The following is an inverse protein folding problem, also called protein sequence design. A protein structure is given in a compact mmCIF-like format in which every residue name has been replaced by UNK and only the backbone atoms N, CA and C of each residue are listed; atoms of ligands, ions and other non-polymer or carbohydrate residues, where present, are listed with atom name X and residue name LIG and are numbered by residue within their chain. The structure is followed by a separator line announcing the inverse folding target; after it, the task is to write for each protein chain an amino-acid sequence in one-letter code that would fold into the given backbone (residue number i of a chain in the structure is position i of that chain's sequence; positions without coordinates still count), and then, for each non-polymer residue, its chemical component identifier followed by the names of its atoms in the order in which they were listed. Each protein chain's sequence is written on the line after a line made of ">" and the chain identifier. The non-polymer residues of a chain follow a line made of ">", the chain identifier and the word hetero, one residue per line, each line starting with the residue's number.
data_IF_136293070110
#
_entry.id   IF_136293070110
#
_cell.length_a   1.000
_cell.length_b   1.000
_cell.length_c   1.000
_cell.angle_alpha   90.00
_cell.angle_beta   90.00
_cell.angle_gamma   90.00
#
_symmetry.space_group_name_H-M   'P 1'
#
loop_
_entity.id
_entity.type
_entity.pdbx_description
1 polymer ?
#
# COMPACT_ATOMS: atom_id res chain seq x y z
N UNK A 1 24.49 12.03 31.61
CA UNK A 1 24.14 12.59 30.50
C UNK A 1 24.03 11.93 28.86
N UNK A 2 24.21 10.62 29.10
CA UNK A 2 23.61 10.05 27.79
C UNK A 2 22.79 9.21 27.92
N UNK A 3 21.97 9.06 28.82
CA UNK A 3 20.66 9.12 28.18
C UNK A 3 19.56 9.86 27.93
N UNK A 4 20.19 11.14 28.07
CA UNK A 4 19.16 12.28 27.61
C UNK A 4 19.18 12.34 25.82
N UNK A 5 20.76 11.88 25.57
CA UNK A 5 21.14 11.94 23.77
C UNK A 5 20.58 10.84 23.74
N UNK A 6 20.66 9.88 23.83
CA UNK A 6 20.01 8.20 23.27
C UNK A 6 18.27 8.10 23.70
N UNK A 7 17.64 9.45 24.71
CA UNK A 7 16.44 9.74 24.23
C UNK A 7 15.78 10.37 23.11
N UNK A 8 16.65 11.35 23.15
CA UNK A 8 16.72 12.18 21.74
C UNK A 8 16.62 11.99 20.61
N UNK A 9 17.61 10.78 20.36
CA UNK A 9 17.81 10.84 19.02
C UNK A 9 17.08 9.47 18.28
N UNK A 10 16.61 8.73 19.62
CA UNK A 10 15.29 8.14 19.44
C UNK A 10 14.25 8.58 18.58
N UNK A 11 13.69 9.78 19.45
CA UNK A 11 12.85 10.89 19.18
C UNK A 11 13.36 11.73 17.82
N UNK A 12 14.02 12.14 17.68
CA UNK A 12 14.43 12.66 15.80
C UNK A 12 13.94 11.62 15.30
N UNK A 13 14.28 10.59 15.14
CA UNK A 13 13.96 9.06 14.14
C UNK A 13 12.69 8.70 14.15
N UNK A 14 11.82 8.89 15.60
CA UNK A 14 10.66 8.36 15.65
C UNK A 14 9.71 9.89 14.92
N UNK A 15 10.29 11.05 15.37
CA UNK A 15 9.52 12.41 14.43
C UNK A 15 9.90 11.71 12.65
N UNK A 16 11.06 11.94 12.17
CA UNK A 16 11.59 11.48 10.55
C UNK A 16 10.34 10.59 10.15
N UNK A 17 10.49 9.46 10.80
CA UNK A 17 9.39 8.48 10.06
C UNK A 17 7.62 9.03 10.68
N UNK A 18 7.76 9.67 11.42
CA UNK A 18 5.94 10.03 11.44
C UNK A 18 5.23 11.38 10.20
N UNK A 19 6.80 12.15 10.01
CA UNK A 19 6.51 12.93 8.50
C UNK A 19 6.70 11.94 7.75
N UNK A 20 7.10 11.19 7.42
CA UNK A 20 7.19 9.89 6.15
C UNK A 20 5.87 9.45 6.25
N UNK A 21 5.43 9.20 7.03
CA UNK A 21 3.96 8.44 7.33
C UNK A 21 2.71 9.69 7.22
N UNK A 22 2.52 10.26 7.02
CA UNK A 22 1.42 11.50 6.89
C UNK A 22 1.77 13.00 6.19
N UNK A 23 1.25 13.58 5.89
CA UNK A 23 1.35 14.18 4.52
C UNK A 23 1.74 15.81 5.43
N UNK A 24 1.01 15.82 6.49
CA UNK A 24 1.16 16.82 7.10
C UNK A 24 1.18 16.77 8.49
N UNK A 25 1.90 17.01 9.51
CA UNK A 25 2.17 17.25 11.26
C UNK A 25 2.05 18.27 11.86
N UNK A 26 1.24 18.45 12.68
CA UNK A 26 1.76 19.59 13.97
C UNK A 26 2.49 19.41 14.85
N UNK A 27 3.03 20.63 15.12
CA UNK A 27 4.40 20.56 16.29
C UNK A 27 3.47 20.02 17.52
N UNK A 28 1.82 20.32 17.87
CA UNK A 28 1.37 20.01 18.91
C UNK A 28 0.70 18.20 19.00
N UNK A 29 0.70 17.99 17.90
CA UNK A 29 0.97 16.74 17.50
C UNK A 29 2.02 15.47 17.97
N UNK A 30 3.36 16.50 17.83
CA UNK A 30 4.45 15.70 17.82
C UNK A 30 4.46 15.40 19.50
N UNK A 31 4.55 17.13 19.71
CA UNK A 31 4.23 17.31 21.33
C UNK A 31 3.84 16.10 21.83
N UNK A 32 2.49 15.91 22.33
CA UNK A 32 1.65 15.05 22.95
C UNK A 32 2.08 13.77 22.40
N UNK A 33 2.18 13.47 21.35
CA UNK A 33 2.72 11.83 20.95
C UNK A 33 4.35 11.06 21.93
N UNK A 34 4.69 12.93 21.30
CA UNK A 34 6.61 11.85 22.73
C UNK A 34 6.70 12.44 24.12
N UNK A 35 5.51 12.83 24.37
CA UNK A 35 5.49 13.62 25.83
C UNK A 35 6.19 14.69 26.27
N UNK A 36 6.75 16.15 25.35
CA UNK A 36 7.46 17.11 25.21
C UNK A 36 7.06 18.04 24.95
N UNK A 37 7.38 18.99 25.55
CA UNK A 37 7.18 20.57 25.24
C UNK A 37 7.26 20.88 23.62
N UNK A 38 6.62 21.42 23.04
CA UNK A 38 6.29 21.82 21.93
C UNK A 38 7.80 23.01 21.53
N UNK A 39 8.52 23.68 22.09
CA UNK A 39 9.64 24.01 21.84
C UNK A 39 10.70 22.66 21.98
N UNK A 40 10.41 21.82 22.31
CA UNK A 40 11.58 20.70 22.13
C UNK A 40 10.99 19.90 20.50
N UNK A 41 10.14 19.63 20.45
CA UNK A 41 9.92 19.42 18.70
C UNK A 41 10.49 20.25 18.26
N UNK A 42 10.23 22.07 17.81
CA UNK A 42 10.76 23.18 17.16
C UNK A 42 12.72 22.71 17.31
N UNK A 43 12.89 22.61 18.10
CA UNK A 43 14.16 22.45 18.10
C UNK A 43 15.06 20.87 17.94
N UNK A 44 14.21 20.06 17.99
CA UNK A 44 14.16 18.42 17.28
C UNK A 44 13.82 18.85 15.69
N UNK A 45 13.34 19.54 14.64
CA UNK A 45 12.75 19.81 13.83
C UNK A 45 14.45 20.91 13.09
N UNK A 46 14.26 21.84 13.69
CA UNK A 46 15.54 22.07 13.25
C UNK A 46 16.90 21.22 13.15
N UNK A 47 16.95 20.17 14.16
CA UNK A 47 18.01 19.69 14.43
C UNK A 47 18.21 18.54 13.24
N UNK A 48 16.95 17.98 12.47
CA UNK A 48 16.45 17.16 10.92
C UNK A 48 17.16 18.23 10.25
N UNK A 49 16.55 19.53 10.21
CA UNK A 49 16.70 19.85 9.07
C UNK A 49 18.67 20.33 8.81
N UNK A 50 19.10 20.84 9.87
CA UNK A 50 20.74 20.78 10.00
C UNK A 50 21.13 19.90 9.37
N UNK A 51 20.45 18.22 9.85
CA UNK A 51 20.89 17.30 8.84
C UNK A 51 20.72 16.81 7.81
N UNK A 52 20.88 17.47 7.28
CA UNK A 52 19.98 17.85 5.60
C UNK A 52 18.88 17.12 5.08
N UNK A 53 17.76 16.86 6.10
CA UNK A 53 16.67 16.33 5.67
C UNK A 53 15.61 17.53 5.16
N UNK A 54 15.01 17.57 4.28
CA UNK A 54 14.06 19.17 3.61
C UNK A 54 12.55 19.08 4.21
N UNK A 55 12.62 19.40 5.67
CA UNK A 55 11.58 19.39 6.04
C UNK A 55 10.97 21.03 5.67
N UNK A 56 9.93 20.84 5.06
CA UNK A 56 9.13 21.95 4.47
C UNK A 56 8.15 22.28 5.64
N UNK A 57 8.29 23.35 6.37
CA UNK A 57 7.14 24.52 7.11
C UNK A 57 5.86 25.11 6.32
N UNK A 58 4.77 24.96 6.81
CA UNK A 58 3.26 25.19 6.25
C UNK A 58 2.79 26.23 7.21
N UNK A 59 3.45 27.55 7.08
CA UNK A 59 2.80 28.63 8.59
C UNK A 59 1.07 27.80 8.92
N UNK A 60 1.37 28.35 10.25
CA UNK A 60 0.06 27.79 11.21
C UNK A 60 -0.75 26.16 10.41
N UNK A 61 0.07 25.75 9.67
CA UNK A 61 -0.55 24.14 9.64
C UNK A 61 0.44 23.02 10.04
N UNK A 62 1.77 23.11 9.92
CA UNK A 62 2.58 22.60 10.70
C UNK A 62 3.69 22.21 9.53
N UNK A 63 4.32 20.92 9.52
CA UNK A 63 5.35 20.04 9.05
C UNK A 63 5.41 18.75 7.64
N UNK A 64 6.13 19.10 6.82
CA UNK A 64 5.58 17.70 5.78
C UNK A 64 7.33 17.83 5.07
N UNK A 65 7.18 16.98 4.81
CA UNK A 65 8.91 16.76 4.07
C UNK A 65 8.54 16.83 2.30
N UNK A 66 9.96 17.03 1.94
CA UNK A 66 9.63 17.69 0.29
C UNK A 66 9.49 16.50 -0.29
N UNK A 67 7.97 16.77 -1.22
CA UNK A 67 7.99 15.63 -2.13
C UNK A 67 8.94 14.70 -2.92
N UNK A 68 9.12 13.31 -3.29
CA UNK A 68 9.84 12.60 -3.56
C UNK A 68 11.05 12.39 -2.84
N UNK A 69 11.59 13.23 -1.63
CA UNK A 69 12.54 12.58 -0.48
C UNK A 69 12.14 11.34 -0.43
N UNK A 70 13.32 10.48 -0.60
CA UNK A 70 13.11 8.86 -0.41
C UNK A 70 14.15 9.07 0.97
N UNK A 71 13.94 8.43 2.16
CA UNK A 71 14.77 8.29 3.44
C UNK A 71 15.03 7.12 3.39
N UNK A 72 16.35 7.15 4.13
CA UNK A 72 16.95 6.23 4.77
C UNK A 72 16.44 4.99 5.54
N UNK A 73 16.73 3.37 5.83
CA UNK A 73 16.13 2.42 5.87
C UNK A 73 15.15 2.85 7.21
N UNK A 74 13.90 2.50 6.97
CA UNK A 74 13.01 2.08 8.00
C UNK A 74 13.60 0.94 9.02
N UNK A 75 13.59 1.12 10.35
CA UNK A 75 14.32 0.49 11.59
C UNK A 75 12.90 -0.33 11.92
N UNK A 76 12.44 -1.78 11.64
CA UNK A 76 11.85 -2.74 11.81
C UNK A 76 12.14 -3.42 13.14
N UNK A 77 11.20 -3.50 14.19
CA UNK A 77 11.64 -4.59 15.41
C UNK A 77 11.47 -5.95 14.60
N UNK A 78 11.70 -6.85 15.81
CA UNK A 78 11.73 -8.49 15.36
C UNK A 78 10.39 -9.14 15.13
N UNK A 79 9.25 -8.60 15.83
CA UNK A 79 8.15 -8.86 15.51
C UNK A 79 7.67 -8.09 14.28
N UNK A 80 7.69 -7.01 14.03
CA UNK A 80 7.28 -6.11 12.91
C UNK A 80 7.95 -6.90 11.54
N UNK A 81 9.16 -7.22 11.56
CA UNK A 81 9.53 -7.98 10.43
C UNK A 81 9.27 -9.36 10.45
N UNK A 82 9.20 -10.34 11.28
CA UNK A 82 8.52 -11.28 11.42
C UNK A 82 6.59 -11.36 10.73
N UNK A 83 6.28 -10.61 11.02
CA UNK A 83 4.65 -10.39 10.59
C UNK A 83 4.69 -9.97 9.43
N UNK A 84 5.54 -9.10 9.05
CA UNK A 84 5.88 -9.01 6.90
C UNK A 84 6.18 -10.16 6.58
N UNK A 85 7.13 -11.14 7.17
CA UNK A 85 7.68 -12.17 6.03
C UNK A 85 6.41 -12.89 6.55
N UNK A 86 5.72 -13.15 7.49
CA UNK A 86 4.26 -14.09 7.56
C UNK A 86 3.45 -13.97 6.80
N UNK A 87 3.55 -12.56 5.69
CA UNK A 87 2.73 -11.86 4.98
C UNK A 87 2.85 -12.42 3.67
N UNK A 88 4.34 -12.25 3.32
CA UNK A 88 4.97 -12.98 2.38
C UNK A 88 4.56 -14.60 2.11
N UNK A 89 3.69 -15.26 2.93
CA UNK A 89 3.28 -16.19 2.52
C UNK A 89 2.04 -17.05 2.04
N UNK A 90 1.16 -15.31 2.58
CA UNK A 90 -0.14 -15.37 2.26
C UNK A 90 -0.44 -14.69 0.69
N UNK A 91 0.40 -13.69 0.31
CA UNK A 91 0.57 -13.13 -0.89
C UNK A 91 1.30 -13.86 -1.69
N UNK A 92 2.11 -14.71 -1.30
CA UNK A 92 2.84 -16.07 -2.26
C UNK A 92 1.74 -17.16 -2.86
N UNK A 93 0.15 -16.85 -2.01
CA UNK A 93 -0.78 -17.73 -2.48
C UNK A 93 -1.95 -16.81 -3.87
N UNK A 94 -1.45 -15.80 -3.68
CA UNK A 94 -2.26 -14.91 -4.78
C UNK A 94 -2.12 -15.57 -6.08
N UNK A 95 -3.41 -15.12 -6.98
CA UNK A 95 -3.11 -15.67 -8.70
C UNK A 95 -2.46 -14.43 -8.91
N UNK A 96 -2.57 -13.08 -8.68
CA UNK A 96 -1.97 -12.41 -9.51
C UNK A 96 -0.53 -12.76 -9.58
N UNK A 97 0.31 -12.39 -10.55
CA UNK A 97 1.72 -12.07 -10.61
C UNK A 97 2.90 -11.00 -10.37
N UNK A 98 1.95 -9.90 -10.75
CA UNK A 98 2.51 -8.89 -10.58
C UNK A 98 2.51 -8.24 -8.59
N UNK A 99 1.25 -8.70 -8.23
CA UNK A 99 1.10 -8.60 -6.39
C UNK A 99 2.38 -9.61 -5.82
N UNK A 100 2.62 -10.74 -6.53
CA UNK A 100 3.60 -11.54 -6.17
C UNK A 100 5.17 -11.10 -6.17
N UNK A 101 5.35 -10.57 -7.23
CA UNK A 101 6.60 -9.51 -8.21
C UNK A 101 6.81 -8.35 -7.29
N UNK A 102 5.81 -7.54 -7.09
CA UNK A 102 6.16 -6.15 -6.47
C UNK A 102 6.02 -6.62 -4.31
N UNK A 103 5.38 -7.14 -3.79
CA UNK A 103 5.11 -7.90 -2.63
C UNK A 103 7.25 -8.41 -2.68
N UNK A 104 7.35 -9.51 -3.63
CA UNK A 104 8.77 -9.95 -3.11
C UNK A 104 9.80 -8.76 -3.18
N UNK A 105 9.96 -7.96 -4.34
CA UNK A 105 10.92 -6.73 -4.45
C UNK A 105 10.70 -6.23 -3.06
N UNK A 106 9.74 -5.63 -2.76
CA UNK A 106 9.57 -4.96 -1.18
C UNK A 106 10.21 -5.94 -0.39
N UNK A 107 9.77 -6.79 0.12
CA UNK A 107 10.09 -8.00 1.26
C UNK A 107 11.25 -8.25 1.24
N UNK A 108 12.22 -7.99 0.08
CA UNK A 108 13.73 -7.99 0.21
C UNK A 108 14.52 -6.86 0.21
N UNK A 109 14.14 -5.38 0.14
CA UNK A 109 14.46 -4.75 0.80
C UNK A 109 14.44 -4.52 2.24
N UNK A 110 13.24 -4.84 2.91
CA UNK A 110 13.15 -5.12 4.60
C UNK A 110 14.12 -6.21 5.26
N UNK A 111 14.49 -7.78 4.85
CA UNK A 111 15.36 -8.35 5.13
C UNK A 111 16.42 -8.09 4.70
N UNK A 112 16.78 -7.38 3.77
CA UNK A 112 17.50 -6.43 3.54
C UNK A 112 18.64 -5.17 4.90
N UNK A 113 17.48 -4.81 5.48
CA UNK A 113 18.00 -3.92 6.36
C UNK A 113 18.06 -4.65 7.83
N UNK A 114 17.56 -6.26 8.13
CA UNK A 114 17.31 -6.95 9.35
C UNK A 114 18.93 -7.24 9.85
N UNK A 115 19.29 -7.62 11.16
CA UNK A 115 20.46 -8.00 11.42
C UNK A 115 20.10 -9.69 11.39
N UNK A 116 21.56 -9.99 10.70
CA UNK A 116 22.27 -11.49 10.64
C UNK A 116 21.20 -12.34 11.56
N UNK A 117 21.07 -12.17 12.73
CA UNK A 117 20.66 -13.18 13.99
C UNK A 117 18.46 -12.77 13.54
N UNK A 118 17.87 -12.10 13.07
CA UNK A 118 17.00 -11.66 12.81
C UNK A 118 16.52 -12.24 11.41
N UNK A 119 17.41 -12.54 10.26
CA UNK A 119 17.46 -12.94 9.39
C UNK A 119 17.11 -14.33 9.26
N UNK A 120 17.81 -14.83 9.98
CA UNK A 120 17.73 -16.28 10.63
C UNK A 120 16.38 -16.86 11.18
N UNK A 121 16.01 -16.29 12.16
CA UNK A 121 15.01 -16.30 12.46
C UNK A 121 13.48 -16.18 11.64
N UNK A 122 13.55 -15.21 10.88
CA UNK A 122 12.94 -15.42 9.50
C UNK A 122 12.88 -16.45 8.81
N UNK A 123 13.73 -16.27 8.65
CA UNK A 123 14.45 -17.85 7.83
C UNK A 123 13.41 -19.43 7.92
N UNK A 124 13.67 -19.26 9.39
CA UNK A 124 12.85 -20.23 10.52
C UNK A 124 11.72 -20.24 10.20
N UNK A 125 11.29 -18.96 10.48
CA UNK A 125 9.58 -19.24 10.33
C UNK A 125 8.77 -19.20 9.01
N UNK A 126 9.71 -18.48 8.22
CA UNK A 126 9.24 -19.02 6.72
C UNK A 126 9.25 -20.57 6.55
N UNK A 127 10.31 -21.27 6.45
CA UNK A 127 10.75 -23.10 5.90
C UNK A 127 9.41 -23.48 6.91
N UNK A 128 9.50 -23.18 8.40
CA UNK A 128 8.46 -24.11 9.29
C UNK A 128 6.75 -23.48 9.38
N UNK A 129 6.49 -22.55 8.34
CA UNK A 129 5.58 -22.20 8.55
C UNK A 129 4.69 -22.15 7.46
N UNK A 130 3.74 -23.11 7.11
CA UNK A 130 2.72 -24.20 5.36
C UNK A 130 1.88 -23.50 5.90
N UNK A 131 0.84 -22.88 4.89
CA UNK A 131 -0.47 -22.33 4.99
C UNK A 131 -0.98 -23.61 3.63
N UNK A 132 -1.85 -24.52 4.66
CA UNK A 132 -2.31 -25.56 3.46
C UNK A 132 -2.97 -24.98 2.12
N UNK A 133 -2.21 -25.45 0.98
CA UNK A 133 -3.27 -24.98 -0.17
C UNK A 133 -4.23 -25.68 -0.68
N UNK A 134 -5.64 -25.01 -0.53
CA UNK A 134 -6.30 -25.14 -1.35
C UNK A 134 -6.68 -25.21 -2.41
N UNK A 135 -6.19 -26.36 -2.94
CA UNK A 135 -5.89 -26.59 -4.29
C UNK A 135 -4.59 -25.83 -5.39
N UNK A 136 -4.20 -26.59 -6.16
CA UNK A 136 -3.44 -25.67 -7.01
C UNK A 136 -3.85 -24.68 -8.14
N UNK A 137 -4.06 -23.35 -7.62
CA UNK A 137 -4.15 -22.43 -8.60
C UNK A 137 -3.25 -22.19 -9.59
N UNK A 138 -3.20 -21.81 -10.56
CA UNK A 138 -2.41 -21.33 -11.71
C UNK A 138 -2.76 -20.09 -11.81
N UNK A 139 -1.56 -19.18 -11.69
CA UNK A 139 -0.95 -17.81 -11.98
C UNK A 139 -1.92 -17.36 -13.14
N UNK A 140 -3.13 -16.37 -12.44
CA UNK A 140 -4.10 -15.96 -13.71
C UNK A 140 -4.33 -14.67 -14.13
N UNK A 141 -3.08 -13.97 -13.14
CA UNK A 141 -3.80 -12.64 -13.62
C UNK A 141 -2.05 -11.84 -13.31
N UNK A 142 -1.96 -10.76 -14.02
CA UNK A 142 -0.94 -9.56 -13.93
C UNK A 142 -1.43 -8.56 -14.12
N UNK A 143 -2.88 -8.09 -14.03
CA UNK A 143 -3.40 -6.89 -14.00
C UNK A 143 -3.46 -6.39 -12.77
N UNK A 144 -3.27 -6.67 -11.45
CA UNK A 144 -3.78 -5.93 -10.42
C UNK A 144 -3.03 -4.78 -10.04
N UNK A 145 -1.95 -4.50 -10.20
CA UNK A 145 -0.87 -3.44 -10.01
C UNK A 145 -1.20 -2.19 -10.99
N UNK A 146 -1.82 -2.13 -12.32
CA UNK A 146 -2.16 -1.31 -13.17
C UNK A 146 -3.25 -1.18 -12.66
N UNK A 147 -4.54 -1.85 -12.35
CA UNK A 147 -5.62 -1.42 -11.40
C UNK A 147 -5.66 -0.43 -10.63
N UNK A 148 -4.70 -1.12 -9.54
CA UNK A 148 -4.48 -0.35 -8.51
C UNK A 148 -4.07 1.70 -8.78
N UNK A 149 -3.22 1.16 -9.56
CA UNK A 149 -2.99 2.74 -10.43
C UNK A 149 -3.86 3.14 -10.69
N UNK A 150 -4.38 2.82 -11.93
CA UNK A 150 -5.96 3.50 -12.60
C UNK A 150 -6.74 3.51 -11.54
N UNK A 151 -7.12 2.64 -10.47
CA UNK A 151 -8.10 3.31 -9.27
C UNK A 151 -7.57 4.47 -8.51
N UNK A 152 -6.82 3.82 -8.21
CA UNK A 152 -5.76 5.49 -7.20
C UNK A 152 -5.91 6.67 -7.85
N UNK A 153 -5.86 6.86 -9.48
CA UNK A 153 -5.33 8.17 -10.07
C UNK A 153 -6.58 8.49 -10.82
N UNK A 154 -8.09 7.56 -11.25
CA UNK A 154 -9.00 7.93 -11.46
C UNK A 154 -9.02 7.89 -12.85
N UNK A 155 -8.18 6.79 -13.07
CA UNK A 155 -7.82 6.75 -14.90
C UNK A 155 -8.64 5.54 -15.33
N UNK A 156 -9.19 5.82 -16.82
CA UNK A 156 -10.29 4.85 -17.63
C UNK A 156 -8.96 3.46 -17.57
N UNK A 157 -9.73 2.59 -17.73
CA UNK A 157 -8.79 1.06 -18.56
C UNK A 157 -10.13 0.57 -19.60
N UNK A 158 -9.13 -0.08 -20.45
CA UNK A 158 -10.06 -1.03 -21.26
C UNK A 158 -9.25 -1.85 -21.66
N UNK A 159 -10.19 -3.35 -21.79
CA UNK A 159 -9.61 -4.14 -21.99
C UNK A 159 -10.70 -5.28 -22.24
N UNK A 160 -9.67 -6.55 -23.19
CA UNK A 160 -10.44 -7.59 -23.54
C UNK A 160 -11.09 -8.24 -22.68
N UNK A 161 -12.45 -8.85 -22.57
CA UNK A 161 -13.01 -9.60 -21.13
C UNK A 161 -13.72 -10.69 -21.91
N UNK A 162 -13.50 -11.97 -21.41
CA UNK A 162 -13.87 -13.36 -21.54
C UNK A 162 -14.71 -13.58 -20.96
N UNK A 163 -16.02 -13.82 -21.00
CA UNK A 163 -17.18 -13.89 -20.11
C UNK A 163 -17.57 -15.53 -19.84
N UNK A 164 -18.45 -15.76 -18.61
CA UNK A 164 -18.77 -17.11 -18.36
C UNK A 164 -18.73 -18.52 -19.25
N UNK A 165 -19.67 -17.60 -20.67
CA UNK A 165 -19.81 -18.05 -21.69
C UNK A 165 -18.59 -18.16 -22.92
N UNK A 166 -17.65 -18.12 -22.25
CA UNK A 166 -16.52 -17.66 -23.50
C UNK A 166 -16.95 -16.37 -24.72
N UNK A 167 -17.91 -15.43 -24.35
CA UNK A 167 -17.98 -14.76 -25.44
C UNK A 167 -16.88 -13.69 -25.12
N UNK A 168 -16.49 -13.16 -25.80
CA UNK A 168 -15.25 -12.11 -25.92
C UNK A 168 -15.92 -10.48 -26.07
N UNK A 169 -15.28 -9.71 -26.00
CA UNK A 169 -15.86 -8.42 -25.50
C UNK A 169 -15.01 -7.23 -25.14
N UNK A 170 -15.04 -6.15 -25.79
CA UNK A 170 -13.95 -5.16 -25.11
C UNK A 170 -14.70 -4.33 -24.41
N UNK A 171 -13.89 -3.76 -23.33
CA UNK A 171 -14.97 -3.01 -21.79
C UNK A 171 -14.02 -1.74 -21.95
N UNK A 172 -15.05 -1.00 -21.72
CA UNK A 172 -13.92 0.62 -21.28
C UNK A 172 -14.70 0.57 -20.20
N UNK A 173 -14.21 0.78 -18.56
CA UNK A 173 -14.26 0.81 -16.83
C UNK A 173 -13.88 1.81 -16.58
N UNK A 174 -14.66 2.34 -15.63
CA UNK A 174 -14.14 3.56 -14.97
C UNK A 174 -13.78 2.53 -13.35
N UNK A 175 -12.20 2.06 -13.13
CA UNK A 175 -12.33 1.43 -11.69
C UNK A 175 -12.89 1.92 -10.60
N UNK A 176 -13.59 1.12 -9.46
CA UNK A 176 -14.13 1.75 -8.36
C UNK A 176 -13.73 0.94 -7.30
N UNK A 177 -13.82 -0.20 -7.43
CA UNK A 177 -13.07 -1.48 -6.51
C UNK A 177 -12.36 -2.03 -6.90
N UNK A 178 -11.48 -2.99 -5.90
CA UNK A 178 -11.09 -4.35 -6.24
C UNK A 178 -11.45 -5.45 -4.79
N UNK A 179 -11.82 -6.17 -5.22
CA UNK A 179 -12.18 -7.23 -4.03
C UNK A 179 -11.52 -8.35 -4.44
N UNK A 180 -11.07 -9.08 -2.77
CA UNK A 180 -10.17 -10.40 -2.98
C UNK A 180 -11.34 -11.55 -2.64
N UNK A 181 -11.93 -12.21 -3.57
CA UNK A 181 -12.32 -13.27 -3.03
C UNK A 181 -12.26 -14.94 -3.26
N UNK A 182 -12.44 -15.81 -2.41
CA UNK A 182 -11.92 -17.30 -3.21
C UNK A 182 -11.52 -17.80 -3.94
N UNK A 183 -11.82 -17.13 -4.93
CA UNK A 183 -12.06 -17.85 -6.68
C UNK A 183 -10.55 -16.80 -6.90
N UNK A 184 -10.02 -15.84 -6.38
CA UNK A 184 -9.21 -14.57 -6.74
C UNK A 184 -9.93 -13.14 -6.56
N UNK A 185 -9.42 -12.31 -7.99
CA UNK A 185 -9.39 -10.66 -7.91
C UNK A 185 -10.69 -10.53 -8.57
N UNK A 186 -11.28 -9.63 -7.60
CA UNK A 186 -12.69 -8.86 -8.71
C UNK A 186 -12.65 -7.44 -8.84
N UNK A 187 -12.17 -6.47 -10.26
CA UNK A 187 -12.68 -5.20 -10.46
C UNK A 187 -14.14 -5.01 -10.12
N UNK A 188 -14.81 -4.28 -9.73
CA UNK A 188 -16.06 -3.67 -9.68
C UNK A 188 -15.65 -2.49 -9.92
N UNK A 189 -16.62 -1.84 -11.09
CA UNK A 189 -16.44 -1.07 -12.22
C UNK A 189 -17.51 -0.31 -13.01
N UNK A 190 -17.82 0.84 -13.20
CA UNK A 190 -18.52 1.45 -13.78
C UNK A 190 -18.31 0.97 -15.55
N UNK A 191 -19.40 0.38 -16.28
CA UNK A 191 -18.65 -0.11 -17.61
C UNK A 191 -19.71 1.10 -18.38
N UNK A 192 -19.03 1.37 -19.24
CA UNK A 192 -19.41 2.97 -19.95
C UNK A 192 -19.98 1.98 -21.06
N UNK A 193 -19.64 0.59 -21.61
CA UNK A 193 -20.88 0.08 -22.60
C UNK A 193 -21.77 -0.25 -22.15
N UNK A 194 -21.99 -0.57 -20.55
CA UNK A 194 -23.39 -1.01 -19.88
C UNK A 194 -24.33 0.09 -19.31
N UNK A 195 -23.41 0.70 -19.19
CA UNK A 195 -24.36 2.20 -18.61
C UNK A 195 -24.42 2.03 -16.75
N UNK A 196 -23.63 0.88 -16.38
CA UNK A 196 -23.91 0.28 -15.18
C UNK A 196 -22.88 -0.48 -14.29
N UNK A 197 -22.69 -0.29 -12.65
CA UNK A 197 -21.59 -0.87 -12.15
C UNK A 197 -21.63 -2.75 -12.53
N UNK A 198 -20.51 -3.04 -12.98
CA UNK A 198 -19.96 -4.86 -12.84
C UNK A 198 -18.71 -5.43 -12.39
N UNK A 199 -18.85 -6.06 -12.14
CA UNK A 199 -17.89 -7.12 -11.50
C UNK A 199 -17.17 -7.80 -12.60
N UNK A 200 -15.79 -7.92 -12.72
CA UNK A 200 -15.02 -8.44 -14.01
C UNK A 200 -14.11 -9.04 -12.98
N UNK A 201 -13.89 -10.56 -13.06
CA UNK A 201 -13.05 -11.18 -12.65
C UNK A 201 -11.51 -10.81 -13.20
N UNK A 202 -10.33 -10.60 -12.68
CA UNK A 202 -8.99 -10.62 -13.24
C UNK A 202 -8.45 -11.38 -13.93
N UNK A 203 -9.03 -12.79 -13.78
CA UNK A 203 -8.37 -14.16 -14.64
C UNK A 203 -9.16 -13.68 -16.01
N UNK A 204 -9.99 -13.03 -16.35
CA UNK A 204 -10.66 -13.18 -17.27
C UNK A 204 -10.08 -11.75 -18.09
N UNK A 205 -9.31 -10.82 -17.69
CA UNK A 205 -9.07 -9.78 -18.36
C UNK A 205 -7.69 -9.78 -18.93
N UNK A 206 -8.31 -9.70 -20.51
CA UNK A 206 -7.29 -9.61 -21.15
C UNK A 206 -7.10 -8.08 -22.04
N UNK A 207 -5.12 -7.59 -22.48
CA UNK A 207 -4.69 -6.89 -22.84
C UNK A 207 -5.62 -5.19 -22.20
N UNK A 208 -5.15 -5.22 -21.02
CA UNK A 208 -5.51 -3.88 -20.38
C UNK A 208 -4.56 -3.46 -20.63
N UNK A 209 -4.96 -2.21 -20.51
CA UNK A 209 -4.49 -0.86 -21.61
C UNK A 209 -5.01 0.51 -19.80
N UNK A 210 -3.95 0.85 -19.41
CA UNK A 210 -4.80 2.48 -18.83
C UNK A 210 -4.90 3.35 -19.91
N UNK A 211 -6.06 3.89 -19.71
CA UNK A 211 -6.00 5.11 -20.67
C UNK A 211 -6.00 6.72 -20.05
N UNK A 212 -4.95 7.64 -20.21
CA UNK A 212 -4.88 8.74 -20.07
C UNK A 212 -6.01 9.86 -19.58
N UNK A 213 -7.29 9.30 -19.90
CA UNK A 213 -7.95 9.92 -19.70
C UNK A 213 -9.07 9.53 -18.45
N UNK A 214 -9.08 10.62 -17.75
CA UNK A 214 -9.57 10.92 -16.56
C UNK A 214 -11.15 10.34 -16.32
N UNK A 215 -11.59 10.07 -14.82
CA UNK A 215 -12.85 9.74 -14.69
C UNK A 215 -13.70 10.65 -13.85
N UNK A 216 -14.52 11.30 -13.14
CA UNK A 216 -14.94 11.68 -12.03
C UNK A 216 -15.32 11.15 -11.07
N UNK A 217 -15.10 11.19 -9.72
CA UNK A 217 -14.75 9.89 -9.11
C UNK A 217 -16.50 9.63 -8.66
N UNK A 218 -16.36 8.69 -8.70
CA UNK A 218 -18.15 8.47 -7.99
C UNK A 218 -18.24 8.40 -6.37
N UNK A 219 -19.20 9.81 -6.41
CA UNK A 219 -19.45 9.51 -4.72
C UNK A 219 -19.98 8.83 -3.71
N UNK A 220 -19.14 7.53 -4.10
CA UNK A 220 -20.13 6.47 -2.83
C UNK A 220 -18.80 5.81 -1.99
N UNK A 221 -18.90 5.77 -1.13
CA UNK A 221 -18.21 4.59 -0.40
C UNK A 221 -18.50 2.95 -0.61
N UNK A 222 -17.20 2.17 -0.52
CA UNK A 222 -17.15 0.63 -1.19
C UNK A 222 -18.62 0.19 0.07
N UNK A 223 -18.84 0.78 1.21
CA UNK A 223 -19.80 0.13 2.42
C UNK A 223 -21.42 0.81 1.29
N UNK A 224 -21.65 2.15 1.16
CA UNK A 224 -22.48 2.45 0.28
C UNK A 224 -23.11 1.72 -1.03
N UNK A 225 -21.42 1.40 -1.80
CA UNK A 225 -22.41 0.58 -3.06
C UNK A 225 -22.87 -0.87 -2.39
N UNK A 226 -22.19 -1.34 -1.58
CA UNK A 226 -22.82 -2.90 -1.12
C UNK A 226 -24.08 -2.47 -0.67
N UNK A 227 -24.53 -1.62 0.31
CA UNK A 227 -26.34 -1.17 0.10
C UNK A 227 -26.91 -1.23 -0.54
N UNK A 228 -26.93 -0.68 -1.76
CA UNK A 228 -27.20 -0.20 -2.72
C UNK A 228 -27.45 -0.97 -3.75
N UNK A 229 -26.73 -2.43 -4.18
CA UNK A 229 -26.32 -3.28 -5.28
C UNK A 229 -26.36 -4.62 -4.87
N UNK A 230 -26.02 -4.89 -3.62
CA UNK A 230 -26.17 -6.23 -2.97
C UNK A 230 -27.68 -6.01 -1.81
N UNK A 231 -28.44 -5.28 -1.87
CA UNK A 231 -29.13 -5.66 -1.13
C UNK A 231 -29.97 -7.21 -1.40
N UNK A 232 -30.19 -8.28 -0.33
CA UNK A 232 -30.85 -9.52 -0.42
C UNK A 232 -31.29 -9.45 1.01
#
# INVERSE_FOLDING_TARGET
>A
MQDNETKRLSRLVAILTSLQSKRLITATFLAEKFGVSVRTIYRDIRALEQSGVPVITEDGKGYTLMEGYKIPPVMFSEAQANALILAEQLVLKSRDSSLIKDYAEAIDKVKAVLKQSEKDKANLLSIRTKFAKLNNFEINSNNLSDLQNALTNFLLVQFDYINAEGKESKRTVEPFALLNILEGWLLVGFCRLRKEFRYFRLDRIQKLQIQPEKFTPHKMTLQEFFEKYHKH
#
